data_IF_594469026858
#
_entry.id   IF_594469026858
#
_cell.length_a   1.000
_cell.length_b   1.000
_cell.length_c   1.000
_cell.angle_alpha   90.00
_cell.angle_beta   90.00
_cell.angle_gamma   90.00
#
_symmetry.space_group_name_H-M   'P 1'
#
loop_
_entity.id
_entity.type
_entity.pdbx_description
1 polymer ?
#
# COMPACT_ATOMS: atom_id res chain seq x y z
N UNK A 1 3.87 5.75 -3.21
CA UNK A 1 2.87 6.85 -2.19
C UNK A 1 1.82 6.01 -1.46
N UNK A 2 1.37 6.78 -0.62
CA UNK A 2 0.49 6.99 0.07
C UNK A 2 -0.71 6.31 0.08
N UNK A 3 -1.50 5.09 0.47
CA UNK A 3 -2.71 5.30 0.27
C UNK A 3 -3.67 4.20 1.17
N UNK A 4 -5.20 4.64 1.41
CA UNK A 4 -6.04 4.02 2.27
C UNK A 4 -7.26 3.59 1.40
N UNK A 5 -7.17 4.00 0.16
CA UNK A 5 -8.54 3.00 -0.75
C UNK A 5 -7.54 1.95 -1.28
N UNK A 6 -7.34 0.44 0.05
CA UNK A 6 -6.86 -0.37 -0.09
C UNK A 6 -8.01 -1.53 0.00
N UNK A 7 -8.47 -2.57 -0.33
CA UNK A 7 -9.28 -3.44 -0.06
C UNK A 7 -8.74 -5.14 -0.24
N UNK A 8 -8.95 -6.29 0.77
CA UNK A 8 -8.47 -7.53 -0.08
C UNK A 8 -9.41 -8.03 -0.73
N UNK A 9 -9.72 -8.29 -1.99
CA UNK A 9 -10.68 -8.87 -2.85
C UNK A 9 -10.68 -10.12 -2.71
N UNK A 10 -9.94 -10.92 -2.82
CA UNK A 10 -10.06 -12.63 -3.00
C UNK A 10 -8.69 -13.42 -1.89
N UNK A 11 -9.55 -14.80 -2.15
CA UNK A 11 -8.20 -15.66 -1.24
C UNK A 11 -8.23 -16.82 -2.06
N UNK A 12 -8.85 -16.63 -2.65
CA UNK A 12 -8.56 -18.01 -3.85
C UNK A 12 -8.73 -17.77 -5.76
N UNK A 13 -8.02 -17.26 -6.33
CA UNK A 13 -6.72 -16.69 -6.57
C UNK A 13 -6.33 -15.54 -5.09
N UNK A 14 -5.46 -15.16 -4.37
CA UNK A 14 -5.01 -14.35 -3.41
C UNK A 14 -5.33 -12.94 -4.56
N UNK A 15 -6.10 -12.06 -4.02
CA UNK A 15 -6.73 -10.58 -4.68
C UNK A 15 -6.74 -9.28 -3.37
N UNK A 16 -6.00 -8.27 -4.06
CA UNK A 16 -6.29 -7.28 -3.26
C UNK A 16 -6.62 -6.12 -4.55
N UNK A 17 -7.37 -4.87 -4.02
CA UNK A 17 -7.19 -4.00 -5.02
C UNK A 17 -6.88 -2.48 -4.22
N UNK A 18 -6.44 -1.60 -4.68
CA UNK A 18 -5.98 -0.53 -4.59
C UNK A 18 -6.86 0.45 -5.78
N UNK A 19 -7.21 2.22 -5.27
CA UNK A 19 -7.89 2.75 -6.35
C UNK A 19 -6.13 4.08 -5.89
N UNK A 20 -6.25 4.12 -7.71
CA UNK A 20 -5.13 5.19 -8.14
C UNK A 20 -5.61 6.20 -8.94
N UNK A 21 -5.12 7.64 -8.40
CA UNK A 21 -5.74 8.27 -9.29
C UNK A 21 -4.75 8.32 -10.34
N UNK A 22 -5.54 8.67 -12.06
CA UNK A 22 -5.17 8.54 -13.71
C UNK A 22 -3.89 9.32 -13.90
N UNK A 23 -3.82 10.40 -13.65
CA UNK A 23 -2.56 11.55 -13.58
C UNK A 23 -1.53 11.28 -12.90
N UNK A 24 -1.92 10.15 -11.58
CA UNK A 24 -0.20 10.21 -10.59
C UNK A 24 0.65 9.64 -11.39
N UNK A 25 1.88 9.94 -10.68
CA UNK A 25 2.89 9.42 -11.17
C UNK A 25 3.10 7.67 -10.76
N UNK A 26 2.76 7.56 -9.82
CA UNK A 26 2.28 6.06 -8.97
C UNK A 26 1.53 5.17 -10.25
N UNK A 27 0.63 6.19 -10.64
CA UNK A 27 -0.41 5.08 -12.11
C UNK A 27 0.40 4.82 -12.86
N UNK A 28 1.02 5.43 -13.50
CA UNK A 28 1.94 5.44 -14.76
C UNK A 28 2.58 4.27 -14.46
N UNK A 29 3.95 4.61 -13.22
CA UNK A 29 4.59 2.82 -13.01
C UNK A 29 4.50 1.92 -12.78
N UNK A 30 2.99 2.13 -12.00
CA UNK A 30 2.34 0.83 -11.66
C UNK A 30 1.90 -0.04 -13.27
N UNK A 31 1.28 0.89 -14.33
CA UNK A 31 0.95 0.24 -15.43
C UNK A 31 1.97 -0.17 -16.49
N UNK A 32 3.10 0.74 -16.08
CA UNK A 32 4.09 0.37 -16.76
C UNK A 32 5.42 -0.85 -16.25
N UNK A 33 5.55 -0.88 -15.14
CA UNK A 33 6.25 -2.09 -14.51
C UNK A 33 5.21 -3.20 -14.20
N UNK A 34 3.84 -3.38 -14.22
CA UNK A 34 2.53 -4.34 -14.41
C UNK A 34 3.03 -5.10 -12.97
N UNK A 35 3.41 -4.14 -11.78
CA UNK A 35 3.49 -4.84 -10.68
C UNK A 35 3.34 -3.67 -9.62
N UNK A 36 3.11 -3.84 -8.08
CA UNK A 36 2.96 -3.10 -7.21
C UNK A 36 3.85 -3.99 -5.60
N UNK A 37 3.75 -3.41 -4.50
CA UNK A 37 4.05 -3.71 -3.28
C UNK A 37 3.24 -3.09 -2.72
N UNK A 38 2.55 -3.62 -1.85
CA UNK A 38 1.93 -2.59 -0.61
C UNK A 38 2.43 -2.58 0.70
N UNK A 39 2.93 -1.69 2.00
CA UNK A 39 3.24 -1.69 2.44
C UNK A 39 2.00 -1.37 3.54
N UNK A 40 1.99 -2.17 4.50
CA UNK A 40 1.15 -2.08 5.80
C UNK A 40 2.33 -1.19 6.75
N UNK A 41 1.81 -0.18 7.19
CA UNK A 41 1.98 0.20 7.99
C UNK A 41 1.87 0.39 9.61
N UNK A 42 2.86 0.17 10.60
CA UNK A 42 2.76 0.45 12.10
C UNK A 42 2.52 1.75 12.62
N UNK A 43 1.97 1.70 13.85
CA UNK A 43 1.25 3.01 14.51
C UNK A 43 2.13 3.98 14.71
N UNK A 44 3.09 3.87 14.93
CA UNK A 44 4.38 4.61 14.96
C UNK A 44 5.42 5.30 13.56
N UNK A 45 4.85 5.03 12.52
CA UNK A 45 5.28 5.26 11.38
C UNK A 45 4.60 6.22 10.44
N UNK A 46 4.25 7.06 11.29
CA UNK A 46 3.10 8.41 10.30
C UNK A 46 4.00 9.08 9.75
N UNK A 47 5.15 9.23 9.55
CA UNK A 47 6.21 10.04 9.04
C UNK A 47 6.39 9.26 8.01
N UNK A 48 6.30 8.07 7.74
CA UNK A 48 6.50 7.44 6.55
C UNK A 48 5.22 7.47 5.46
N UNK A 49 4.48 7.74 6.30
CA UNK A 49 2.82 8.05 5.56
C UNK A 49 3.04 9.39 5.04
N UNK A 50 3.37 10.47 5.68
CA UNK A 50 3.80 11.47 5.39
C UNK A 50 4.49 11.84 4.31
N UNK A 51 5.48 11.31 4.22
CA UNK A 51 6.24 11.36 2.89
C UNK A 51 6.33 10.71 2.10
N UNK A 52 5.14 9.39 1.60
CA UNK A 52 5.18 9.35 0.45
C UNK A 52 3.28 9.73 0.00
N UNK A 53 2.44 10.66 0.94
CA UNK A 53 1.99 11.12 0.72
C UNK A 53 1.69 12.44 -0.62
N UNK A 54 2.64 13.05 -0.25
CA UNK A 54 2.94 14.01 -1.36
C UNK A 54 3.02 13.82 -2.56
N UNK A 55 2.52 14.89 -3.82
CA UNK A 55 2.75 14.24 -4.81
C UNK A 55 4.15 14.72 -5.57
N UNK A 56 4.81 13.69 -7.05
CA UNK A 56 5.68 13.80 -7.47
C UNK A 56 6.68 12.59 -6.78
N UNK A 57 8.32 12.85 -7.21
CA UNK A 57 8.87 11.76 -6.81
C UNK A 57 8.84 11.06 -5.40
N UNK A 58 9.03 10.25 -5.48
CA UNK A 58 9.07 9.41 -3.91
C UNK A 58 10.59 9.38 -3.48
N UNK A 59 10.62 9.92 -2.37
CA UNK A 59 12.36 10.18 -1.96
C UNK A 59 12.28 8.73 -0.95
N UNK A 60 13.67 7.87 -1.17
CA UNK A 60 13.45 6.31 -0.43
C UNK A 60 14.72 6.97 0.42
N UNK A 61 15.05 8.28 0.31
CA UNK A 61 16.74 8.81 0.52
C UNK A 61 16.56 8.00 2.72
N UNK A 62 17.43 7.36 3.12
CA UNK A 62 17.52 6.89 4.38
C UNK A 62 17.09 5.50 4.71
N UNK A 63 15.73 5.48 3.66
CA UNK A 63 15.19 4.27 4.36
C UNK A 63 15.79 2.60 3.43
N UNK A 64 15.33 1.72 4.55
CA UNK A 64 16.09 0.23 4.01
C UNK A 64 15.06 -0.09 3.04
N UNK A 65 15.44 -0.60 1.75
CA UNK A 65 14.36 -0.67 0.76
C UNK A 65 15.33 -2.36 0.75
N UNK A 66 14.15 -3.10 0.59
CA UNK A 66 14.23 -4.96 -0.21
C UNK A 66 13.59 -4.48 -1.48
N UNK A 67 13.17 -5.82 -1.87
CA UNK A 67 12.15 -6.46 -2.92
C UNK A 67 11.83 -7.74 -2.69
N UNK A 68 10.87 -8.65 -3.78
CA UNK A 68 10.45 -9.75 -3.62
C UNK A 68 10.79 -10.41 -4.46
N UNK A 69 9.48 -11.07 -5.25
CA UNK A 69 8.91 -12.05 -6.52
C UNK A 69 9.12 -10.85 -7.86
N UNK A 70 8.60 -9.57 -7.60
CA UNK A 70 8.19 -8.41 -8.73
C UNK A 70 9.17 -7.52 -9.06
N UNK A 71 10.34 -7.07 -7.77
CA UNK A 71 11.10 -6.47 -7.80
C UNK A 71 10.64 -4.74 -7.45
N UNK A 72 9.31 -4.73 -6.88
CA UNK A 72 8.68 -3.78 -6.24
C UNK A 72 9.36 -3.36 -4.76
N UNK A 73 9.13 -1.52 -4.90
CA UNK A 73 10.18 -1.68 -3.42
C UNK A 73 9.22 -1.98 -2.29
N UNK A 74 10.09 -2.76 -1.14
CA UNK A 74 9.10 -3.30 0.10
C UNK A 74 9.97 -2.48 1.12
N UNK A 75 9.66 -1.40 2.20
CA UNK A 75 10.24 -0.81 3.15
C UNK A 75 10.56 -1.95 4.46
N UNK A 76 11.61 -2.08 4.62
CA UNK A 76 12.14 -2.74 5.78
C UNK A 76 11.93 -1.99 7.65
N UNK A 77 10.76 -2.61 8.10
CA UNK A 77 10.18 -2.46 9.64
C UNK A 77 8.70 -2.48 9.31
N UNK A 78 8.36 -2.34 8.09
CA UNK A 78 6.87 -2.05 8.32
C UNK A 78 5.77 -3.57 8.88
N UNK A 79 4.57 -3.03 9.33
CA UNK A 79 4.28 -4.06 9.53
C UNK A 79 3.35 -5.39 9.40
N UNK A 80 3.62 -5.19 7.72
CA UNK A 80 3.54 -6.09 6.74
C UNK A 80 3.23 -5.67 5.42
N UNK A 81 3.78 -6.86 4.31
CA UNK A 81 4.00 -6.32 2.79
C UNK A 81 3.63 -7.56 2.11
N UNK A 82 2.65 -6.76 0.80
CA UNK A 82 2.46 -7.72 0.04
C UNK A 82 3.25 -7.36 -1.60
N UNK A 83 3.37 -8.23 -2.02
CA UNK A 83 4.08 -8.07 -3.26
C UNK A 83 3.36 -8.53 -4.54
N UNK A 84 2.53 -7.62 -5.88
CA UNK A 84 1.75 -8.29 -6.59
C UNK A 84 1.68 -7.79 -7.77
N UNK A 85 1.53 -8.75 -8.69
CA UNK A 85 1.40 -8.61 -10.22
C UNK A 85 0.32 -8.33 -10.86
N UNK A 86 0.22 -6.93 -11.55
CA UNK A 86 -1.25 -6.24 -11.92
C UNK A 86 -2.29 -7.60 -12.84
N UNK A 87 -3.56 -7.75 -12.44
CA UNK A 87 -3.97 -8.49 -12.79
C UNK A 87 -5.08 -7.89 -13.62
N UNK A 88 -5.58 -6.69 -13.86
CA UNK A 88 -6.22 -5.80 -13.95
C UNK A 88 -6.45 -4.36 -13.79
N UNK A 89 -7.00 -3.69 -14.56
CA UNK A 89 -6.85 -2.08 -14.32
C UNK A 89 -8.77 -1.56 -14.43
N UNK A 90 -10.02 -1.35 -13.58
CA UNK A 90 -11.01 -0.82 -14.04
C UNK A 90 -10.79 0.26 -14.22
N UNK A 91 -11.74 1.43 -14.53
CA UNK A 91 -12.15 2.71 -14.35
C UNK A 91 -13.01 2.55 -13.73
N UNK A 92 -12.83 3.85 -12.20
CA UNK A 92 -13.37 4.08 -11.25
C UNK A 92 -13.54 5.71 -10.89
N UNK A 93 -13.81 6.12 -11.96
CA UNK A 93 -14.42 7.80 -12.20
C UNK A 93 -12.50 8.64 -12.27
N UNK A 94 -12.03 9.45 -11.54
CA UNK A 94 -11.09 9.80 -11.21
C UNK A 94 -9.98 8.87 -11.10
N UNK A 95 -10.48 8.08 -10.78
CA UNK A 95 -9.19 6.84 -10.13
C UNK A 95 -9.48 6.19 -11.17
N UNK A 96 -8.59 5.08 -11.07
CA UNK A 96 -8.70 3.72 -11.89
C UNK A 96 -8.13 2.60 -10.91
N UNK A 97 -8.89 1.65 -10.81
CA UNK A 97 -8.91 0.62 -9.55
C UNK A 97 -8.36 -0.89 -9.85
N UNK A 98 -6.71 -1.18 -9.56
CA UNK A 98 -5.39 -2.15 -9.51
C UNK A 98 -6.10 -2.98 -8.81
N UNK A 99 -6.59 -4.18 -9.85
CA UNK A 99 -6.46 -5.33 -8.99
C UNK A 99 -5.10 -6.05 -8.96
N UNK A 100 -4.42 -6.41 -8.18
CA UNK A 100 -3.43 -7.55 -8.23
C UNK A 100 -3.67 -8.63 -7.49
N UNK A 101 -2.68 -9.57 -7.70
CA UNK A 101 -2.33 -10.76 -7.47
C UNK A 101 -1.25 -11.04 -6.36
N UNK A 102 -1.47 -11.34 -5.52
CA UNK A 102 -0.50 -11.50 -4.52
C UNK A 102 0.48 -12.51 -5.10
N UNK A 103 1.88 -12.73 -5.28
CA UNK A 103 2.80 -13.27 -5.49
C UNK A 103 3.67 -13.96 -4.30
N UNK A 104 4.09 -12.61 -3.45
CA UNK A 104 4.65 -13.06 -1.84
C UNK A 104 3.70 -12.22 -0.85
N UNK A 105 4.27 -12.31 0.17
CA UNK A 105 4.21 -11.22 0.98
C UNK A 105 4.57 -11.84 2.93
N UNK A 106 4.37 -10.98 3.56
CA UNK A 106 5.03 -11.28 5.22
C UNK A 106 3.98 -10.62 5.88
N UNK A 107 3.32 -10.93 6.68
CA UNK A 107 2.74 -10.62 7.91
C UNK A 107 3.53 -10.36 9.04
N UNK A 108 3.80 -9.39 10.47
CA UNK A 108 4.26 -8.90 11.42
C UNK A 108 3.27 -9.06 12.47
N UNK A 109 3.67 -8.62 13.85
CA UNK A 109 2.70 -7.95 14.61
C UNK A 109 2.83 -6.94 15.02
N UNK A 110 1.78 -6.15 15.79
CA UNK A 110 1.64 -4.92 16.04
C UNK A 110 0.66 -4.21 15.79
N UNK A 111 0.28 -3.03 16.31
CA UNK A 111 -0.81 -1.87 15.98
C UNK A 111 -0.62 -1.01 14.44
N UNK A 112 -1.64 -1.16 13.64
CA UNK A 112 -1.65 -0.97 12.39
C UNK A 112 -1.92 1.18 13.03
N UNK A 113 -0.70 1.49 11.89
CA UNK A 113 -1.44 3.25 11.39
C UNK A 113 -2.73 3.42 10.97
N UNK A 114 -3.48 4.00 11.37
CA UNK A 114 -4.92 4.03 11.00
C UNK A 114 -5.66 5.62 10.75
N UNK A 115 -6.20 5.61 9.66
CA UNK A 115 -6.36 6.96 9.16
C UNK A 115 -8.09 7.26 9.07
N UNK A 116 -8.45 7.99 9.64
CA UNK A 116 -10.20 8.19 10.28
C UNK A 116 -10.27 9.92 10.40
N UNK A 117 -11.01 10.06 9.16
CA UNK A 117 -11.90 11.68 9.67
C UNK A 117 -10.58 12.18 9.36
N UNK A 118 -10.17 12.49 8.26
CA UNK A 118 -8.81 13.14 7.74
C UNK A 118 -7.65 13.32 8.89
N UNK A 119 -7.49 12.28 9.96
CA UNK A 119 -6.62 12.06 10.98
C UNK A 119 -5.77 10.36 11.27
N UNK A 120 -5.01 11.24 11.64
CA UNK A 120 -3.84 9.70 12.13
C UNK A 120 -5.17 8.78 13.60
N UNK A 121 -4.75 8.20 13.49
CA UNK A 121 -5.57 7.47 14.91
C UNK A 121 -4.67 5.83 15.32
N UNK A 122 -5.43 5.21 16.33
CA UNK A 122 -4.81 3.97 16.67
C UNK A 122 -5.72 3.22 17.10
N UNK A 123 -5.88 1.88 17.05
CA UNK A 123 -7.05 1.00 17.81
C UNK A 123 -6.48 1.30 19.31
N UNK A 124 -8.22 1.09 19.77
CA UNK A 124 -8.32 0.66 21.77
C UNK A 124 -8.89 -0.68 21.42
N UNK A 125 -7.67 -1.59 21.54
CA UNK A 125 -8.38 -3.45 21.49
C UNK A 125 -9.62 -3.63 23.11
N UNK A 126 -9.10 -2.47 23.48
CA UNK A 126 -10.05 -2.74 24.97
C UNK A 126 -11.03 -1.79 25.38
N UNK A 127 -12.48 -1.52 24.70
CA UNK A 127 -13.46 -0.94 25.06
C UNK A 127 -13.83 -0.95 26.00
N UNK A 128 -13.82 0.07 26.54
CA UNK A 128 -14.85 0.05 28.06
C UNK A 128 -16.27 -0.94 27.78
N UNK A 129 -16.71 -1.62 28.58
CA UNK A 129 -18.01 -2.18 28.41
C UNK A 129 -18.97 -0.97 28.65
#
# INVERSE_FOLDING_TARGET
MTANAVTSLSLDPPLVLLAVVRDSQSHRQFSEENCFALNILAADQQQLSDRFAYAGPKDFSGLEVTSATTGAPILKGVLGWVDCRIKEILPGGDHDIFIGEIVAGESGEGEPLLFFGGKYASINLNPSE
#
